data_IF_374622864353
#
_entry.id   IF_374622864353
#
_cell.length_a   1.000
_cell.length_b   1.000
_cell.length_c   1.000
_cell.angle_alpha   90.00
_cell.angle_beta   90.00
_cell.angle_gamma   90.00
#
_symmetry.space_group_name_H-M   'P 1'
#
loop_
_entity.id
_entity.type
_entity.pdbx_description
1 polymer ?
#
# COMPACT_ATOMS: atom_id res chain seq x y z
N UNK A 1 -2.30 23.96 -5.88
CA UNK A 1 -2.51 22.43 -5.91
C UNK A 1 -2.04 22.19 -6.41
N UNK A 2 -0.62 21.52 -5.95
CA UNK A 2 -0.06 20.87 -6.71
C UNK A 2 -0.36 19.73 -7.14
N UNK A 3 -0.61 19.23 -8.46
CA UNK A 3 -1.15 17.44 -8.12
C UNK A 3 -0.21 16.86 -9.08
N UNK A 4 0.23 16.00 -8.54
CA UNK A 4 1.78 15.04 -9.49
C UNK A 4 1.10 13.64 -9.66
N UNK A 5 2.18 13.63 -10.71
CA UNK A 5 1.97 11.90 -10.89
C UNK A 5 2.05 11.21 -9.98
N UNK A 6 0.57 9.79 -10.36
CA UNK A 6 0.29 9.04 -9.11
C UNK A 6 -0.97 8.73 -8.50
N UNK A 7 -1.00 9.36 -7.00
CA UNK A 7 -2.56 9.19 -6.58
C UNK A 7 -3.22 10.24 -6.77
N UNK A 8 -3.37 11.52 -7.75
CA UNK A 8 -4.13 12.65 -7.47
C UNK A 8 -4.61 13.01 -8.96
N UNK A 9 -6.18 13.53 -8.61
CA UNK A 9 -6.75 13.22 -10.04
C UNK A 9 -7.45 14.93 -9.98
N UNK A 10 -8.18 15.09 -11.37
CA UNK A 10 -8.75 16.44 -11.10
C UNK A 10 -10.01 16.23 -11.85
N UNK A 11 -10.76 16.57 -11.71
CA UNK A 11 -11.98 16.58 -12.64
C UNK A 11 -12.06 17.53 -13.58
N UNK A 12 -12.36 17.12 -14.74
CA UNK A 12 -12.09 17.97 -15.93
C UNK A 12 -13.43 17.77 -16.84
N UNK A 13 -13.51 18.99 -17.45
CA UNK A 13 -14.19 18.97 -18.65
C UNK A 13 -14.32 17.89 -19.72
N UNK A 14 -15.39 17.58 -20.30
CA UNK A 14 -17.06 17.98 -19.82
C UNK A 14 -17.70 17.08 -18.56
N UNK A 15 -16.83 16.90 -17.06
CA UNK A 15 -17.66 15.87 -16.54
C UNK A 15 -18.98 16.17 -16.12
N UNK A 16 -19.98 15.66 -16.03
CA UNK A 16 -21.44 16.27 -15.52
C UNK A 16 -21.43 15.63 -13.86
N UNK A 17 -21.70 16.38 -13.07
CA UNK A 17 -21.67 15.65 -11.62
C UNK A 17 -23.50 15.71 -11.25
N UNK A 18 -23.54 14.68 -10.29
CA UNK A 18 -24.73 14.47 -9.90
C UNK A 18 -25.57 15.44 -9.71
N UNK A 19 -25.74 16.76 -9.28
CA UNK A 19 -26.49 17.32 -9.35
C UNK A 19 -27.17 18.26 -10.44
N UNK A 20 -26.46 17.78 -11.85
CA UNK A 20 -26.69 18.30 -12.82
C UNK A 20 -25.89 19.22 -13.42
N UNK A 21 -25.20 19.70 -12.69
CA UNK A 21 -23.21 21.01 -13.10
C UNK A 21 -22.91 19.91 -13.84
N UNK A 22 -21.90 20.64 -15.21
CA UNK A 22 -21.50 20.28 -15.91
C UNK A 22 -20.01 20.96 -15.97
N UNK A 23 -18.61 20.77 -16.13
CA UNK A 23 -17.37 21.61 -15.73
C UNK A 23 -17.40 21.64 -17.47
N UNK A 24 -17.08 22.84 -17.53
CA UNK A 24 -17.15 23.52 -19.34
C UNK A 24 -15.59 24.25 -19.38
N UNK A 25 -14.51 24.14 -20.04
CA UNK A 25 -13.49 24.97 -20.26
C UNK A 25 -13.73 26.33 -20.43
N UNK A 26 -13.08 27.09 -19.57
CA UNK A 26 -13.11 28.54 -19.62
C UNK A 26 -12.14 29.50 -21.35
N UNK A 27 -11.21 27.90 -21.49
CA UNK A 27 -10.83 28.39 -22.46
C UNK A 27 -10.08 26.98 -23.36
N UNK A 28 -9.72 26.90 -24.54
CA UNK A 28 -9.59 25.71 -25.34
C UNK A 28 -8.20 25.27 -24.85
N UNK A 29 -7.91 23.94 -24.37
CA UNK A 29 -6.94 23.26 -24.29
C UNK A 29 -6.07 23.91 -25.47
N UNK A 30 -4.73 24.38 -24.65
CA UNK A 30 -3.68 24.14 -25.46
C UNK A 30 -2.64 22.67 -26.14
N UNK A 31 -2.68 22.45 -27.45
CA UNK A 31 -2.12 21.20 -27.83
C UNK A 31 -0.82 20.49 -26.61
N UNK A 32 -0.17 19.88 -26.85
CA UNK A 32 0.39 19.50 -25.40
C UNK A 32 2.09 20.08 -26.05
N UNK A 33 2.22 20.10 -27.71
CA UNK A 33 3.37 20.60 -28.27
C UNK A 33 3.30 21.79 -28.20
N UNK A 34 2.53 22.52 -28.08
CA UNK A 34 2.19 24.33 -27.72
C UNK A 34 2.81 24.28 -26.88
N UNK A 35 2.64 23.78 -25.29
CA UNK A 35 2.81 24.20 -24.42
C UNK A 35 4.43 24.11 -23.78
N UNK A 36 4.64 25.80 -23.22
CA UNK A 36 5.99 25.68 -22.25
C UNK A 36 6.81 25.11 -21.86
N UNK A 37 7.95 24.76 -21.77
CA UNK A 37 8.72 23.55 -21.02
C UNK A 37 8.46 24.00 -19.64
N UNK A 38 8.02 22.85 -18.84
CA UNK A 38 8.20 22.93 -17.29
C UNK A 38 9.21 23.80 -16.79
N UNK A 39 8.88 24.99 -15.72
CA UNK A 39 10.43 25.41 -15.56
C UNK A 39 11.30 24.97 -14.46
N UNK A 40 12.55 24.33 -14.66
CA UNK A 40 13.14 23.41 -13.86
C UNK A 40 12.85 23.68 -11.96
N UNK A 41 12.97 24.48 -11.70
CA UNK A 41 12.86 24.71 -10.64
C UNK A 41 11.26 24.44 -9.73
N UNK A 42 10.41 24.18 -10.62
CA UNK A 42 8.66 23.71 -10.42
C UNK A 42 8.87 22.21 -10.87
N UNK A 43 9.59 21.66 -11.77
CA UNK A 43 9.83 20.56 -11.95
C UNK A 43 10.41 19.45 -10.75
N UNK A 44 11.49 20.25 -10.27
CA UNK A 44 11.97 20.01 -9.17
C UNK A 44 11.66 19.52 -7.55
N UNK A 45 9.98 20.38 -7.71
CA UNK A 45 9.09 20.56 -6.71
C UNK A 45 8.07 19.52 -7.20
N UNK A 46 8.09 18.61 -8.27
CA UNK A 46 7.00 17.78 -8.70
C UNK A 46 7.79 16.61 -8.53
N UNK A 47 8.57 16.29 -8.87
CA UNK A 47 9.30 15.61 -8.65
C UNK A 47 9.62 14.79 -7.12
N UNK A 48 8.88 13.57 -6.99
CA UNK A 48 9.26 13.04 -5.76
C UNK A 48 10.53 12.80 -5.15
N UNK A 49 10.87 13.02 -4.12
CA UNK A 49 12.25 12.67 -3.36
C UNK A 49 12.89 11.31 -3.99
N UNK A 50 13.78 10.91 -4.23
CA UNK A 50 14.38 10.07 -4.64
C UNK A 50 14.22 8.61 -3.55
N UNK A 51 13.49 7.69 -4.35
CA UNK A 51 13.47 6.83 -3.32
C UNK A 51 14.78 6.53 -2.26
N UNK A 52 14.53 6.41 -0.92
CA UNK A 52 15.96 6.08 -0.27
C UNK A 52 16.39 4.68 -0.26
N UNK A 53 17.73 4.86 -0.40
CA UNK A 53 18.82 3.58 -0.34
C UNK A 53 17.77 2.65 -0.23
N UNK A 54 17.54 1.33 -1.30
CA UNK A 54 17.37 0.46 -0.43
C UNK A 54 18.15 -0.49 0.63
N UNK A 55 17.62 -0.41 1.74
CA UNK A 55 18.34 -1.13 2.72
C UNK A 55 18.97 -2.45 2.07
N UNK A 56 20.10 -2.82 2.32
CA UNK A 56 20.69 -3.73 1.92
C UNK A 56 19.83 -4.99 3.03
N UNK A 57 19.29 -5.98 2.21
CA UNK A 57 18.59 -7.33 3.36
C UNK A 57 19.75 -8.04 3.73
N UNK A 58 19.75 -8.05 4.75
CA UNK A 58 20.39 -8.80 5.49
C UNK A 58 19.92 -10.70 4.87
N UNK A 59 21.08 -11.68 5.10
CA UNK A 59 20.64 -12.81 4.76
C UNK A 59 18.89 -13.06 5.25
N UNK A 60 18.16 -13.27 3.92
CA UNK A 60 16.72 -13.32 4.53
C UNK A 60 16.44 -14.72 5.44
N UNK A 61 15.92 -14.99 6.34
CA UNK A 61 16.63 -15.98 7.47
C UNK A 61 14.85 -16.83 7.19
N UNK A 62 15.38 -17.89 6.67
CA UNK A 62 13.98 -19.13 6.87
C UNK A 62 13.04 -18.79 8.02
N UNK A 63 12.01 -18.51 7.87
CA UNK A 63 11.17 -18.84 9.46
C UNK A 63 10.82 -20.03 8.85
N UNK A 64 10.13 -20.55 10.31
CA UNK A 64 9.54 -21.80 10.33
C UNK A 64 8.11 -21.46 9.79
N UNK A 65 7.96 -22.82 8.90
CA UNK A 65 6.32 -22.95 8.61
C UNK A 65 5.47 -22.52 9.18
N UNK A 66 5.13 -23.03 10.48
CA UNK A 66 4.55 -22.66 11.50
C UNK A 66 4.40 -21.07 12.10
N UNK A 67 5.63 -20.18 12.05
CA UNK A 67 5.71 -18.70 11.95
C UNK A 67 4.82 -18.20 10.55
N UNK A 68 5.00 -18.36 9.65
CA UNK A 68 4.37 -18.15 8.44
C UNK A 68 3.00 -18.10 8.13
N UNK A 69 2.74 -19.28 8.32
CA UNK A 69 1.20 -20.00 8.56
C UNK A 69 0.37 -19.10 9.76
N UNK A 70 0.89 -18.54 10.83
CA UNK A 70 0.23 -18.16 11.73
C UNK A 70 0.55 -16.58 11.30
N UNK A 71 0.93 -15.99 10.92
CA UNK A 71 1.16 -14.43 10.23
C UNK A 71 0.35 -14.36 9.30
N UNK A 72 0.18 -15.40 8.41
CA UNK A 72 -0.85 -15.35 7.39
C UNK A 72 -2.19 -15.42 7.53
N UNK A 73 -2.64 -16.08 8.38
CA UNK A 73 -3.78 -16.18 9.38
C UNK A 73 -4.37 -15.13 10.12
N UNK A 74 -3.13 -14.50 10.83
CA UNK A 74 -3.33 -13.02 11.29
C UNK A 74 -3.83 -11.92 10.31
N UNK A 75 -3.12 -11.77 9.32
CA UNK A 75 -3.50 -11.47 7.89
C UNK A 75 -4.87 -11.48 8.07
N UNK A 76 -4.93 -12.45 7.53
CA UNK A 76 -6.75 -12.82 6.83
C UNK A 76 -7.85 -12.12 7.85
N UNK A 77 -7.48 -12.85 9.35
CA UNK A 77 -8.55 -12.72 10.41
C UNK A 77 -8.64 -10.49 10.24
N UNK A 78 -7.54 -10.00 9.99
CA UNK A 78 -7.94 -8.60 9.99
C UNK A 78 -8.23 -8.23 8.90
N UNK A 79 -8.32 -8.61 7.60
CA UNK A 79 -9.01 -8.33 6.52
C UNK A 79 -10.62 -8.62 6.50
N UNK A 80 -10.78 -9.64 6.88
CA UNK A 80 -12.11 -10.44 7.25
C UNK A 80 -12.72 -9.49 8.14
N UNK A 81 -12.27 -8.96 9.25
CA UNK A 81 -13.08 -7.90 10.16
C UNK A 81 -13.06 -6.37 9.59
N UNK A 82 -12.42 -6.27 8.32
CA UNK A 82 -12.44 -4.69 7.77
C UNK A 82 -14.02 -3.98 7.67
N UNK A 83 -14.03 -3.27 7.83
CA UNK A 83 -15.53 -2.98 7.65
C UNK A 83 -15.60 -2.09 6.32
N UNK A 84 -17.09 -1.77 5.42
CA UNK A 84 -17.10 -1.02 4.47
C UNK A 84 -16.31 0.23 4.03
N UNK A 85 -15.79 0.35 3.11
CA UNK A 85 -15.45 1.76 2.35
C UNK A 85 -13.64 1.65 2.65
N UNK A 86 -13.00 0.64 3.66
CA UNK A 86 -11.77 0.40 3.79
C UNK A 86 -10.97 -1.35 3.55
N UNK A 87 -11.93 -1.84 3.08
CA UNK A 87 -11.87 -3.54 2.76
C UNK A 87 -10.36 -3.59 1.45
N UNK A 88 -10.71 -2.80 0.50
CA UNK A 88 -9.91 -2.79 -0.54
C UNK A 88 -8.30 -2.57 -0.18
N UNK A 89 -7.98 -1.42 1.08
CA UNK A 89 -6.52 -1.14 1.18
C UNK A 89 -6.61 -1.60 1.89
N UNK A 90 -7.36 -2.06 3.00
CA UNK A 90 -6.40 -3.37 3.61
C UNK A 90 -6.50 -4.52 3.31
N UNK A 91 -6.82 -4.77 2.35
CA UNK A 91 -6.33 -6.34 1.55
C UNK A 91 -5.20 -5.84 1.17
N UNK A 92 -5.12 -5.22 0.04
CA UNK A 92 -3.84 -4.75 -0.42
C UNK A 92 -2.47 -4.40 0.42
N UNK A 93 -2.47 -3.59 1.45
CA UNK A 93 -1.53 -3.67 2.66
C UNK A 93 -1.50 -5.17 3.44
N UNK A 94 -2.01 -6.16 3.18
CA UNK A 94 -1.98 -7.30 3.46
C UNK A 94 -1.65 -8.37 3.23
N UNK A 95 -1.95 -7.93 1.34
CA UNK A 95 -1.71 -8.94 0.38
C UNK A 95 0.17 -8.83 0.19
N UNK A 96 0.39 -7.02 0.25
CA UNK A 96 2.04 -6.69 0.59
C UNK A 96 2.57 -7.46 1.11
N UNK A 97 2.42 -7.39 3.02
CA UNK A 97 2.76 -8.15 3.87
C UNK A 97 3.05 -9.31 3.19
N UNK A 98 1.75 -10.13 3.31
CA UNK A 98 2.26 -11.66 3.03
C UNK A 98 3.25 -12.16 1.69
N UNK A 99 2.90 -11.03 0.66
CA UNK A 99 3.85 -11.15 -0.42
C UNK A 99 5.46 -11.18 0.27
N UNK A 100 5.89 -10.21 1.41
CA UNK A 100 6.81 -10.03 1.43
C UNK A 100 7.44 -11.55 2.54
N UNK A 101 6.43 -12.47 3.06
CA UNK A 101 7.00 -13.86 3.64
C UNK A 101 7.30 -14.68 2.47
N UNK A 102 6.85 -14.04 1.40
CA UNK A 102 7.58 -15.49 0.14
C UNK A 102 8.86 -16.09 0.04
N UNK A 103 9.53 -15.03 0.19
CA UNK A 103 11.18 -15.49 -0.25
C UNK A 103 11.62 -15.64 1.38
N UNK A 104 10.76 -16.16 2.90
CA UNK A 104 10.94 -16.94 3.16
C UNK A 104 10.28 -18.09 3.65
N UNK A 105 9.51 -18.56 2.51
CA UNK A 105 8.79 -19.88 2.25
C UNK A 105 7.81 -20.03 2.40
N UNK A 106 6.95 -18.79 2.68
CA UNK A 106 5.68 -18.64 1.92
C UNK A 106 5.06 -19.09 0.72
N UNK A 107 4.02 -20.17 0.61
CA UNK A 107 3.37 -20.66 -0.64
C UNK A 107 2.60 -19.36 -1.58
N UNK A 108 2.78 -18.82 -2.24
CA UNK A 108 2.17 -18.08 -2.96
C UNK A 108 0.50 -18.25 -3.20
N UNK A 109 0.10 -19.85 -3.57
CA UNK A 109 -0.79 -20.01 -4.19
C UNK A 109 -1.72 -20.24 -3.23
N UNK A 110 -1.35 -20.69 -1.51
CA UNK A 110 -1.98 -20.74 -0.33
C UNK A 110 -2.04 -19.32 -0.02
N UNK A 111 -1.37 -18.38 0.14
CA UNK A 111 -1.62 -16.87 0.55
C UNK A 111 -2.46 -15.98 -0.30
N UNK A 112 -2.35 -16.41 -1.55
CA UNK A 112 -3.56 -16.01 -2.43
C UNK A 112 -5.20 -16.32 -2.29
N UNK A 113 -5.33 -18.01 -2.27
CA UNK A 113 -6.33 -18.38 -1.59
C UNK A 113 -6.80 -18.08 -0.15
N UNK A 114 -6.02 -17.66 0.88
CA UNK A 114 -6.65 -17.04 2.05
C UNK A 114 -6.77 -16.04 2.09
N UNK A 115 -6.06 -15.06 1.57
CA UNK A 115 -6.16 -13.63 1.63
C UNK A 115 -7.95 -13.56 0.51
N UNK A 116 -8.01 -13.83 -0.16
CA UNK A 116 -9.29 -13.85 -1.13
C UNK A 116 -10.41 -14.30 -0.66
N UNK A 117 -10.42 -15.97 0.27
CA UNK A 117 -11.53 -16.16 1.39
C UNK A 117 -11.67 -14.97 1.87
N UNK A 118 -10.70 -14.19 2.94
CA UNK A 118 -11.09 -13.53 3.59
C UNK A 118 -11.89 -12.00 3.05
N UNK A 119 -11.02 -11.85 2.02
CA UNK A 119 -11.73 -10.66 1.53
C UNK A 119 -13.02 -10.83 1.05
N UNK A 120 -13.79 -11.86 0.42
CA UNK A 120 -14.96 -12.37 0.07
C UNK A 120 -15.68 -12.24 1.05
N UNK A 121 -15.36 -12.38 2.28
CA UNK A 121 -16.13 -13.27 3.87
C UNK A 121 -16.88 -11.58 4.47
N UNK A 122 -15.53 -10.53 3.74
CA UNK A 122 -15.47 -8.95 4.40
C UNK A 122 -16.61 -8.23 3.23
N UNK A 123 -16.98 -9.22 2.21
CA UNK A 123 -18.23 -8.58 1.30
C UNK A 123 -17.14 -7.97 0.04
N UNK A 124 -15.90 -8.49 -0.29
CA UNK A 124 -15.20 -7.84 -1.73
C UNK A 124 -15.87 -8.85 -2.79
N UNK A 125 -16.08 -8.49 -4.06
CA UNK A 125 -16.28 -9.36 -5.07
C UNK A 125 -15.28 -10.12 -5.35
N UNK A 126 -15.26 -11.29 -5.50
CA UNK A 126 -13.68 -12.06 -6.12
C UNK A 126 -13.24 -11.91 -6.62
N UNK A 127 -13.50 -11.11 -7.75
CA UNK A 127 -12.53 -10.59 -9.10
C UNK A 127 -11.92 -9.50 -8.25
N UNK A 128 -11.65 -8.75 -7.76
CA UNK A 128 -11.39 -7.59 -7.23
C UNK A 128 -10.51 -7.82 -6.19
N UNK A 129 -10.90 -9.02 -5.14
CA UNK A 129 -10.31 -9.60 -4.33
C UNK A 129 -8.83 -10.21 -5.12
N UNK A 130 -9.36 -11.32 -5.95
CA UNK A 130 -8.25 -11.94 -6.80
C UNK A 130 -7.19 -10.68 -7.26
N UNK A 131 -7.52 -9.67 -7.83
CA UNK A 131 -6.73 -8.52 -8.57
C UNK A 131 -5.92 -7.78 -7.95
N UNK A 132 -6.51 -7.19 -6.47
CA UNK A 132 -5.91 -7.00 -5.86
C UNK A 132 -4.76 -8.12 -4.82
N UNK A 133 -4.92 -9.03 -4.74
CA UNK A 133 -4.18 -9.79 -3.76
C UNK A 133 -2.77 -10.60 -4.78
N UNK A 134 -3.26 -11.21 -5.92
CA UNK A 134 -1.71 -10.98 -6.90
C UNK A 134 -1.03 -9.67 -6.76
N UNK A 135 -1.56 -8.45 -7.01
CA UNK A 135 -0.80 -7.45 -7.38
C UNK A 135 0.05 -6.95 -6.04
N UNK A 136 -0.30 -7.52 -4.86
CA UNK A 136 0.20 -7.26 -3.56
C UNK A 136 1.28 -8.21 -3.43
N UNK A 137 0.84 -9.76 -3.62
CA UNK A 137 1.63 -10.20 -3.25
C UNK A 137 3.09 -10.31 -4.56
N UNK A 138 2.88 -9.44 -5.76
CA UNK A 138 3.96 -9.21 -6.48
C UNK A 138 4.66 -8.37 -6.00
N UNK A 139 4.36 -7.49 -5.23
CA UNK A 139 4.66 -6.29 -5.01
C UNK A 139 5.63 -6.24 -3.39
N UNK A 140 4.86 -7.00 -2.71
CA UNK A 140 5.44 -7.73 -1.44
C UNK A 140 6.70 -8.76 -1.66
N UNK A 141 6.66 -9.78 -2.98
CA UNK A 141 8.03 -10.41 -2.76
C UNK A 141 9.30 -9.93 -3.07
N UNK A 142 8.62 -8.66 -4.23
CA UNK A 142 10.14 -7.66 -4.07
C UNK A 142 10.59 -7.11 -2.92
N UNK A 143 10.33 -6.90 -1.98
CA UNK A 143 10.57 -6.69 -1.05
C UNK A 143 10.32 -7.04 0.09
N UNK A 144 11.06 -8.43 0.63
CA UNK A 144 11.28 -9.02 1.61
C UNK A 144 11.26 -8.34 3.09
N UNK A 145 9.92 -8.93 4.15
CA UNK A 145 10.00 -8.23 5.24
C UNK A 145 10.92 -9.18 6.35
N UNK A 146 11.68 -8.02 7.47
CA UNK A 146 13.00 -8.63 8.15
C UNK A 146 11.87 -9.45 9.00
N UNK A 147 12.38 -10.21 9.39
CA UNK A 147 11.84 -11.15 10.07
C UNK A 147 12.79 -11.16 11.55
N UNK A 148 12.76 -10.51 12.71
CA UNK A 148 13.74 -10.76 13.82
C UNK A 148 13.53 -11.89 14.02
N UNK A 149 14.60 -12.59 14.22
CA UNK A 149 15.01 -14.29 14.88
C UNK A 149 14.53 -13.91 16.16
N UNK A 150 13.20 -14.61 16.63
CA UNK A 150 12.84 -14.95 18.12
C UNK A 150 13.87 -15.14 19.50
N UNK A 151 14.92 -14.61 19.40
CA UNK A 151 15.97 -15.23 19.99
C UNK A 151 15.97 -14.06 21.14
N UNK A 152 15.61 -12.88 21.30
CA UNK A 152 15.27 -11.87 21.95
C UNK A 152 13.98 -10.97 22.67
N UNK A 153 13.95 -11.39 23.81
CA UNK A 153 12.74 -11.06 24.59
C UNK A 153 12.10 -9.07 24.21
N UNK A 154 11.76 -8.94 23.89
CA UNK A 154 11.27 -7.37 23.85
C UNK A 154 11.93 -6.76 25.13
N UNK A 155 13.20 -5.94 24.76
CA UNK A 155 13.42 -5.01 26.26
C UNK A 155 12.04 -3.99 26.39
N UNK A 156 11.87 -3.97 27.87
CA UNK A 156 10.79 -2.97 28.07
C UNK A 156 11.03 -1.56 27.52
N UNK A 157 10.25 -1.10 26.84
CA UNK A 157 10.45 0.34 26.53
C UNK A 157 10.17 0.70 27.09
N UNK A 158 10.82 1.58 28.40
CA UNK A 158 10.72 2.49 29.16
C UNK A 158 10.21 3.93 28.20
N UNK A 159 9.19 4.39 28.74
CA UNK A 159 8.49 5.74 28.19
C UNK A 159 9.09 6.28 29.09
N UNK A 160 10.01 7.32 29.11
CA UNK A 160 10.40 8.31 29.52
C UNK A 160 9.02 9.69 29.20
N UNK A 161 8.16 9.50 30.21
CA UNK A 161 7.54 10.40 30.04
C UNK A 161 8.05 11.82 30.22
N UNK A 162 8.02 12.77 29.77
CA UNK A 162 8.31 14.37 29.66
C UNK A 162 7.48 15.07 30.31
N UNK A 163 7.64 15.38 31.30
CA UNK A 163 6.78 15.92 32.06
C UNK A 163 6.84 17.55 32.14
N UNK A 164 6.26 17.97 31.35
CA UNK A 164 6.27 19.65 31.49
C UNK A 164 5.86 19.89 31.91
N UNK A 165 6.58 20.67 33.36
CA UNK A 165 6.11 21.61 34.32
C UNK A 165 6.27 23.16 33.58
N UNK A 166 4.88 23.09 33.30
CA UNK A 166 4.12 24.48 33.58
C UNK A 166 4.70 25.31 34.51
N UNK A 167 6.35 26.16 34.51
CA UNK A 167 5.98 27.89 35.20
C UNK A 167 4.93 28.61 34.92
#
# INVERSE_FOLDING_TARGET
DLRGMGRAYVVAAPTRLKDGRTYTWEAPLTPPEELPPVPQALLLKLLPPPPPPRPSWGAVGTASPKRLQALLQAYAAQVARTPEGQRHLTLIRYAVAAGGLIPHGLDPREAEEVLVAAAMSAGLPEWEARDAVRWGLGVGASRPLVLESSSKPPEPRTYRARVYARM
#
